data_IF_230596174476
#
_entry.id   IF_230596174476
#
_cell.length_a   1.000
_cell.length_b   1.000
_cell.length_c   1.000
_cell.angle_alpha   90.00
_cell.angle_beta   90.00
_cell.angle_gamma   90.00
#
_symmetry.space_group_name_H-M   'P 1'
#
loop_
_entity.id
_entity.type
_entity.pdbx_description
1 polymer ?
#
# COMPACT_ATOMS: atom_id res chain seq x y z
N UNK A 1 -7.54 5.46 -6.80
CA UNK A 1 -5.58 5.25 -6.08
C UNK A 1 -6.18 5.52 -4.44
N UNK A 2 -5.39 3.97 -3.74
CA UNK A 2 -5.80 4.56 -2.16
C UNK A 2 -4.36 5.26 -1.66
N UNK A 3 -4.38 6.00 -0.68
CA UNK A 3 -2.94 6.49 0.22
C UNK A 3 -2.45 5.37 0.83
N UNK A 4 -1.42 5.08 0.67
CA UNK A 4 -0.27 4.47 1.44
C UNK A 4 1.04 5.53 2.20
N UNK A 5 1.13 5.04 3.24
CA UNK A 5 1.99 5.61 4.12
C UNK A 5 3.58 5.18 3.61
N UNK A 6 4.32 5.79 2.98
CA UNK A 6 5.57 5.47 2.44
C UNK A 6 6.70 5.98 4.17
N UNK A 7 7.10 5.44 4.46
CA UNK A 7 8.07 5.66 6.21
C UNK A 7 9.32 5.32 5.83
N UNK A 8 10.36 6.44 6.08
CA UNK A 8 12.05 5.71 5.61
C UNK A 8 12.15 5.28 7.10
N UNK A 9 12.44 3.70 7.44
CA UNK A 9 13.59 3.34 8.46
C UNK A 9 14.72 2.84 8.28
N UNK A 10 15.49 3.58 8.67
CA UNK A 10 16.94 3.10 9.24
C UNK A 10 16.63 1.77 9.43
N UNK A 11 17.67 1.24 9.17
CA UNK A 11 18.22 -0.41 9.79
C UNK A 11 18.70 -0.39 11.00
N UNK A 12 18.26 0.06 11.92
CA UNK A 12 18.74 0.26 13.55
C UNK A 12 17.54 -0.35 14.25
N UNK A 13 17.91 -1.22 15.71
CA UNK A 13 17.57 -1.44 16.87
C UNK A 13 16.24 -0.84 16.96
N UNK A 14 15.06 -0.77 17.02
CA UNK A 14 13.98 0.28 17.60
C UNK A 14 13.44 1.00 16.60
N UNK A 15 13.91 1.00 15.08
CA UNK A 15 13.34 2.42 14.76
C UNK A 15 12.25 2.08 13.91
N UNK A 16 12.04 0.82 13.74
CA UNK A 16 10.34 0.07 13.21
C UNK A 16 9.60 0.33 14.34
N UNK A 17 9.81 0.00 15.60
CA UNK A 17 9.02 0.01 16.58
C UNK A 17 8.82 1.24 17.11
N UNK A 18 9.49 2.84 16.86
CA UNK A 18 9.18 4.15 17.01
C UNK A 18 8.58 4.44 15.96
N UNK A 19 8.19 4.13 14.67
CA UNK A 19 7.10 4.19 13.86
C UNK A 19 6.06 4.14 14.82
N UNK A 20 5.76 2.77 14.40
CA UNK A 20 4.25 2.05 14.96
C UNK A 20 4.02 2.83 16.18
N UNK A 21 5.11 3.07 17.54
CA UNK A 21 4.46 3.71 18.53
C UNK A 21 3.95 5.39 18.23
N UNK A 22 4.66 5.92 17.38
CA UNK A 22 4.06 7.18 16.87
C UNK A 22 2.85 7.33 16.49
N UNK A 23 2.50 5.78 15.69
CA UNK A 23 1.27 6.21 14.94
C UNK A 23 0.18 5.59 15.86
N UNK A 24 0.21 4.58 16.67
CA UNK A 24 -0.43 4.04 17.79
C UNK A 24 -0.78 5.35 18.81
N UNK A 25 0.61 6.32 19.69
CA UNK A 25 -0.09 7.39 20.30
C UNK A 25 -0.70 8.49 19.58
N UNK A 26 -0.85 8.54 18.37
CA UNK A 26 -1.62 9.19 17.98
C UNK A 26 -3.12 8.93 17.81
N UNK A 27 -3.47 7.53 18.26
CA UNK A 27 -5.09 6.90 18.16
C UNK A 27 -5.25 6.77 16.68
N UNK A 28 -3.83 5.84 16.24
CA UNK A 28 -4.23 5.42 15.06
C UNK A 28 -4.07 4.01 14.83
N UNK A 29 -5.40 3.16 14.14
CA UNK A 29 -5.33 1.64 14.03
C UNK A 29 -4.13 1.54 12.64
N UNK A 30 -3.17 1.08 12.39
CA UNK A 30 -3.06 0.03 10.62
C UNK A 30 -3.31 -1.04 10.86
N UNK A 31 -3.78 -1.46 9.44
CA UNK A 31 -4.21 -2.08 8.80
C UNK A 31 -3.40 -2.92 8.16
N UNK A 32 -2.23 -2.60 7.82
CA UNK A 32 -1.64 -3.44 7.00
C UNK A 32 0.16 -2.49 7.10
N UNK A 33 1.51 -3.78 7.20
CA UNK A 33 2.40 -3.43 7.33
C UNK A 33 3.40 -4.01 6.18
N UNK A 34 4.22 -3.18 5.23
CA UNK A 34 5.28 -3.85 4.64
C UNK A 34 6.44 -3.42 4.66
N UNK A 35 7.36 -4.04 5.25
CA UNK A 35 8.38 -3.68 5.88
C UNK A 35 9.69 -3.96 4.26
N UNK A 36 10.09 -3.56 3.51
CA UNK A 36 11.28 -3.68 2.56
C UNK A 36 12.74 -3.82 2.71
N UNK A 37 13.02 -4.81 2.48
CA UNK A 37 14.87 -4.97 3.10
C UNK A 37 15.73 -3.99 1.80
N UNK A 38 16.92 -3.08 2.41
CA UNK A 38 17.69 -2.61 2.10
C UNK A 38 18.67 -2.52 2.88
N UNK A 39 19.93 -2.16 1.98
CA UNK A 39 21.20 -2.50 3.17
C UNK A 39 21.17 -1.35 4.57
N UNK A 40 20.79 -0.26 4.18
CA UNK A 40 21.12 0.78 5.07
C UNK A 40 19.57 1.71 5.48
N UNK A 41 18.32 1.31 4.90
CA UNK A 41 17.18 1.54 4.98
C UNK A 41 16.59 0.94 4.74
N UNK A 42 15.24 0.71 5.93
CA UNK A 42 14.06 0.18 5.48
C UNK A 42 13.12 1.18 4.76
N UNK A 43 11.81 0.72 4.04
CA UNK A 43 10.97 1.15 3.85
C UNK A 43 9.86 0.45 4.08
N UNK A 44 9.11 1.30 4.51
CA UNK A 44 7.50 0.87 5.79
C UNK A 44 6.64 1.50 4.73
N UNK A 45 5.82 0.62 4.24
CA UNK A 45 4.69 1.19 3.56
C UNK A 45 3.40 0.45 4.63
N UNK A 46 2.32 1.21 4.47
CA UNK A 46 1.75 1.14 5.40
C UNK A 46 0.35 1.34 5.40
N UNK A 47 -0.88 1.01 5.12
CA UNK A 47 -2.40 1.29 5.73
C UNK A 47 -2.69 1.65 6.92
N UNK A 48 -2.93 2.73 6.98
CA UNK A 48 -3.59 3.44 8.67
C UNK A 48 -5.10 4.00 8.30
N UNK A 49 -5.83 3.57 9.83
CA UNK A 49 -6.97 5.25 9.51
C UNK A 49 -6.15 6.31 9.51
N UNK A 50 -7.20 7.28 8.73
CA UNK A 50 -6.61 9.33 9.10
C UNK A 50 -5.18 9.27 8.18
N UNK A 51 -4.58 8.53 6.68
CA UNK A 51 -3.65 9.05 6.27
C UNK A 51 -2.37 10.00 6.28
N UNK A 52 -3.18 11.26 6.06
CA UNK A 52 -2.76 12.18 6.48
C UNK A 52 -2.71 12.68 7.69
N UNK A 53 -3.41 12.39 9.01
CA UNK A 53 -3.03 13.01 10.29
C UNK A 53 -1.97 11.84 10.56
N UNK A 54 -1.99 10.83 10.13
CA UNK A 54 -0.70 9.96 10.20
C UNK A 54 0.49 10.48 9.88
N UNK A 55 0.28 10.72 8.80
CA UNK A 55 1.66 11.37 8.19
C UNK A 55 2.42 12.48 8.80
N UNK A 56 1.46 13.17 9.46
CA UNK A 56 2.07 14.56 10.52
C UNK A 56 2.48 13.78 11.77
N UNK A 57 2.05 12.79 12.16
CA UNK A 57 2.63 12.12 13.78
C UNK A 57 3.78 12.12 13.06
N UNK A 58 4.18 10.97 12.28
CA UNK A 58 5.25 10.55 11.96
C UNK A 58 6.62 11.36 12.35
N UNK A 59 5.86 12.75 10.93
CA UNK A 59 6.67 13.35 10.28
C UNK A 59 7.24 14.59 12.25
N UNK A 60 6.42 14.91 13.05
CA UNK A 60 6.49 15.08 14.56
C UNK A 60 7.26 14.91 15.50
N UNK A 61 7.21 13.13 15.31
CA UNK A 61 8.37 12.42 15.40
C UNK A 61 9.39 12.11 15.26
N UNK A 62 9.76 13.19 14.10
CA UNK A 62 11.37 12.91 13.69
C UNK A 62 11.56 11.90 12.37
N UNK A 63 10.65 11.30 11.87
CA UNK A 63 10.28 10.00 10.99
C UNK A 63 10.30 10.61 9.40
N UNK A 64 10.88 10.59 8.12
CA UNK A 64 10.46 10.83 6.96
C UNK A 64 9.33 9.71 6.69
N UNK A 65 8.18 10.69 6.42
CA UNK A 65 7.23 10.20 6.00
C UNK A 65 6.45 10.82 4.62
N UNK A 66 5.63 10.27 4.15
CA UNK A 66 4.71 10.98 2.84
C UNK A 66 3.68 9.94 2.73
N UNK A 67 2.45 10.62 1.62
CA UNK A 67 1.74 10.06 0.77
C UNK A 67 1.77 9.82 -0.10
N UNK A 68 1.91 7.60 -0.51
CA UNK A 68 1.99 7.54 -1.69
C UNK A 68 0.92 7.17 -2.57
N UNK A 69 0.14 7.81 -3.72
CA UNK A 69 -1.02 7.11 -4.31
C UNK A 69 -0.36 5.41 -5.05
N UNK A 70 -1.19 3.78 -4.43
CA UNK A 70 -1.15 3.38 -5.13
C UNK A 70 -2.35 2.49 -5.32
N UNK A 71 -2.47 1.49 -6.63
CA UNK A 71 -3.81 0.73 -6.85
C UNK A 71 -3.70 -0.69 -5.76
N UNK A 72 -5.03 -0.30 -5.46
CA UNK A 72 -5.77 -1.97 -4.91
C UNK A 72 -6.35 -2.51 -6.00
N UNK A 73 -6.28 -3.54 -6.63
CA UNK A 73 -7.25 -4.44 -6.89
C UNK A 73 -7.39 -5.89 -6.13
N UNK A 74 -8.62 -5.76 -6.55
CA UNK A 74 -9.26 -7.47 -5.99
C UNK A 74 -9.45 -7.98 -6.59
N UNK A 75 -8.87 -9.84 -6.87
CA UNK A 75 -8.72 -10.83 -7.78
C UNK A 75 -9.24 -12.06 -6.51
N UNK A 76 -9.56 -12.98 -7.65
CA UNK A 76 -10.00 -14.38 -6.80
C UNK A 76 -8.57 -14.76 -6.61
N UNK A 77 -8.39 -15.27 -5.05
CA UNK A 77 -7.59 -16.08 -4.27
C UNK A 77 -7.39 -17.49 -5.05
N UNK A 78 -7.24 -17.28 -6.18
CA UNK A 78 -6.78 -18.64 -7.18
C UNK A 78 -5.29 -18.91 -8.01
N UNK A 79 -4.73 -20.06 -8.37
CA UNK A 79 -3.63 -20.37 -9.10
C UNK A 79 -4.03 -19.37 -10.37
N UNK A 80 -2.75 -18.81 -10.64
CA UNK A 80 -3.24 -18.11 -11.76
C UNK A 80 -3.65 -16.26 -11.91
N UNK A 81 -4.19 -15.89 -10.98
CA UNK A 81 -4.92 -14.81 -11.17
C UNK A 81 -3.82 -14.20 -10.89
N UNK A 82 -3.38 -14.10 -10.16
CA UNK A 82 -2.20 -12.78 -10.35
C UNK A 82 -1.06 -12.57 -11.56
N UNK A 83 -0.75 -13.68 -12.22
CA UNK A 83 -0.34 -13.70 -13.20
C UNK A 83 -0.59 -13.24 -14.41
N UNK A 84 -2.53 -13.20 -14.21
CA UNK A 84 -3.24 -13.09 -15.55
C UNK A 84 -3.20 -11.34 -14.97
N UNK A 85 -3.69 -10.27 -13.80
CA UNK A 85 -3.10 -9.71 -13.57
C UNK A 85 -2.13 -8.33 -14.31
N UNK A 86 -1.25 -9.28 -13.63
CA UNK A 86 0.40 -8.74 -14.15
C UNK A 86 0.78 -8.63 -15.86
N UNK A 87 0.30 -10.13 -16.46
CA UNK A 87 0.07 -9.70 -17.91
C UNK A 87 -0.92 -8.96 -18.56
N UNK A 88 -1.65 -8.77 -18.01
CA UNK A 88 -2.95 -7.39 -18.56
C UNK A 88 -1.77 -6.43 -18.59
N UNK A 89 -1.42 -5.83 -17.35
CA UNK A 89 -0.96 -4.65 -17.21
C UNK A 89 0.34 -4.32 -18.02
N UNK A 90 1.45 -5.53 -18.24
CA UNK A 90 2.30 -5.68 -19.25
C UNK A 90 1.77 -5.58 -20.49
N UNK A 91 0.52 -6.09 -21.29
CA UNK A 91 0.11 -5.67 -22.07
C UNK A 91 -0.44 -4.42 -22.37
N UNK A 92 -0.84 -3.64 -21.50
CA UNK A 92 -1.60 -2.30 -21.60
C UNK A 92 -0.10 -1.30 -21.13
N UNK A 93 1.03 -1.59 -21.65
CA UNK A 93 2.48 -0.90 -21.38
C UNK A 93 2.67 0.13 -20.04
N UNK A 94 1.88 -1.08 -18.77
CA UNK A 94 2.02 -0.34 -17.66
C UNK A 94 3.45 -0.59 -16.95
N UNK A 95 4.12 0.12 -16.61
CA UNK A 95 5.59 -0.40 -15.59
C UNK A 95 4.78 -0.22 -14.11
N UNK A 96 5.29 -1.68 -13.26
CA UNK A 96 4.91 -1.64 -11.78
C UNK A 96 5.95 -1.63 -11.44
N UNK A 97 6.19 -0.78 -10.47
CA UNK A 97 7.66 -0.16 -9.73
C UNK A 97 8.05 -1.18 -8.54
N UNK A 98 6.50 -1.35 -8.02
CA UNK A 98 6.74 -2.37 -6.98
C UNK A 98 4.95 -3.06 -6.62
N UNK A 99 5.15 -3.94 -6.07
CA UNK A 99 3.34 -4.29 -5.44
C UNK A 99 3.72 -5.65 -4.34
N UNK A 100 2.88 -5.87 -3.66
CA UNK A 100 2.42 -6.10 -2.35
C UNK A 100 1.19 -7.20 -2.58
N UNK A 101 0.86 -8.07 -1.80
CA UNK A 101 -0.23 -8.58 -1.81
C UNK A 101 -0.58 -9.31 -0.20
N UNK A 102 -1.46 -9.52 -0.11
CA UNK A 102 -2.85 -9.53 1.10
C UNK A 102 -3.62 -10.42 1.05
N UNK A 103 -4.40 -11.90 2.08
CA UNK A 103 -5.26 -12.36 1.23
C UNK A 103 -6.34 -11.63 2.10
N UNK A 104 -6.98 -11.47 1.71
CA UNK A 104 -8.71 -10.45 2.17
C UNK A 104 -10.30 -11.47 1.93
N UNK A 105 -11.25 -11.38 2.95
CA UNK A 105 -11.86 -12.34 3.64
C UNK A 105 -12.36 -13.02 2.45
N UNK A 106 -13.30 -14.19 2.24
CA UNK A 106 -14.10 -14.86 1.04
C UNK A 106 -13.34 -14.89 -0.15
N UNK A 107 -12.66 -15.41 0.41
CA UNK A 107 -11.41 -16.41 -1.29
C UNK A 107 -10.80 -15.05 -1.89
N UNK A 108 -10.70 -14.16 -1.86
CA UNK A 108 -10.19 -12.72 -2.51
C UNK A 108 -8.74 -12.49 -1.72
N UNK A 109 -7.87 -11.93 -2.89
CA UNK A 109 -6.63 -11.20 -2.19
C UNK A 109 -6.43 -9.91 -2.43
N UNK A 110 -6.02 -8.68 -2.09
CA UNK A 110 -5.70 -7.57 -2.51
C UNK A 110 -4.42 -7.26 -3.10
N UNK A 111 -4.28 -6.76 -4.50
CA UNK A 111 -2.89 -6.45 -4.63
C UNK A 111 -2.50 -5.27 -4.65
N UNK A 112 -1.76 -4.73 -3.84
CA UNK A 112 -1.35 -3.10 -3.87
C UNK A 112 -0.52 -2.64 -4.69
N UNK A 113 -0.18 -2.18 -5.70
CA UNK A 113 0.51 -1.69 -7.01
C UNK A 113 0.83 -0.38 -7.00
N UNK A 114 2.48 -0.19 -7.09
CA UNK A 114 2.98 1.39 -7.23
C UNK A 114 3.06 1.22 -9.21
N UNK A 115 2.91 1.72 -9.41
CA UNK A 115 2.63 1.76 -11.10
C UNK A 115 2.69 2.96 -11.32
N UNK A 116 3.24 3.38 -13.16
CA UNK A 116 3.41 4.09 -13.81
C UNK A 116 2.82 4.04 -14.86
N UNK A 117 1.81 4.75 -15.51
CA UNK A 117 1.08 5.01 -16.67
C UNK A 117 0.00 5.69 -16.49
N UNK A 118 -0.77 5.70 -17.82
CA UNK A 118 -2.13 7.21 -17.86
C UNK A 118 -3.31 6.03 -17.71
N UNK A 119 -4.30 6.18 -16.68
CA UNK A 119 -5.24 6.06 -16.60
C UNK A 119 -5.57 4.75 -16.26
N UNK A 120 -5.07 3.61 -15.68
CA UNK A 120 -4.62 2.66 -15.40
C UNK A 120 -5.76 2.00 -14.30
N UNK A 121 -6.27 2.82 -13.71
CA UNK A 121 -7.68 2.40 -13.17
C UNK A 121 -8.80 2.75 -14.20
N UNK A 122 -8.75 3.16 -14.81
CA UNK A 122 -9.71 2.74 -16.27
C UNK A 122 -9.78 1.88 -17.02
N UNK A 123 -8.45 1.77 -17.47
CA UNK A 123 -8.22 0.25 -18.02
C UNK A 123 -8.63 -0.69 -16.92
N UNK A 124 -8.48 -1.15 -16.11
CA UNK A 124 -8.40 -1.81 -15.20
C UNK A 124 -9.99 -2.40 -14.89
N UNK A 125 -10.67 -1.35 -14.57
CA UNK A 125 -12.03 -1.30 -14.55
C UNK A 125 -13.31 -1.91 -15.69
N UNK A 126 -12.58 -1.52 -16.79
CA UNK A 126 -13.10 -1.90 -18.11
C UNK A 126 -12.63 -2.88 -18.50
N UNK A 127 -11.33 -3.42 -18.25
CA UNK A 127 -11.27 -4.73 -18.24
C UNK A 127 -11.85 -6.17 -17.45
N UNK A 128 -12.75 -5.58 -16.09
CA UNK A 128 -13.58 -6.53 -15.48
C UNK A 128 -12.85 -6.53 -14.21
N UNK A 129 -11.75 -5.77 -13.66
CA UNK A 129 -11.16 -5.96 -12.50
C UNK A 129 -11.70 -4.84 -11.60
N UNK A 130 -11.65 -5.97 -10.30
CA UNK A 130 -12.71 -4.50 -9.07
C UNK A 130 -11.36 -4.03 -8.60
N UNK A 131 -11.38 -2.62 -8.57
CA UNK A 131 -10.49 -1.93 -7.28
C UNK A 131 -10.99 -1.56 -6.01
N UNK A 132 -10.52 -1.69 -5.52
CA UNK A 132 -10.75 -1.17 -3.89
C UNK A 132 -10.83 0.55 -3.17
N UNK A 133 -11.83 0.64 -2.99
CA UNK A 133 -11.60 2.19 -2.63
C UNK A 133 -11.10 1.96 -0.64
N UNK A 134 -10.79 3.58 -1.20
CA UNK A 134 -10.11 3.81 0.62
C UNK A 134 -10.98 2.98 1.42
N UNK A 135 -12.23 3.78 1.76
CA UNK A 135 -13.08 3.25 2.98
C UNK A 135 -13.23 1.79 2.66
N UNK A 136 -12.59 1.22 1.92
CA UNK A 136 -12.77 -0.34 2.25
C UNK A 136 -11.74 -0.85 3.35
N UNK A 137 -10.23 0.10 2.68
CA UNK A 137 -9.64 -0.44 3.83
C UNK A 137 -9.25 0.13 5.44
N UNK A 138 -9.17 1.48 4.99
CA UNK A 138 -9.02 2.50 6.32
C UNK A 138 -9.79 4.07 6.37
N UNK A 139 -10.03 3.87 7.81
CA UNK A 139 -10.84 5.58 7.95
C UNK A 139 -10.13 6.40 7.23
N UNK A 140 -11.08 7.13 6.09
CA UNK A 140 -10.54 8.77 5.88
C UNK A 140 -10.62 9.48 6.83
N UNK A 141 -9.53 10.81 6.67
CA UNK A 141 -9.42 12.29 7.45
C UNK A 141 -9.76 13.38 6.24
#
# INVERSE_FOLDING_TARGET
MISQLTVFIENKKGHLANACRAIANAGINMHALFLADTADFGIARIFCDRPNFATQALRDAGFRAKITPVLAVRIPDHKGCLADLLEFLDSEDVNIEYGYCYSANNGYAIDVLKVSGDEVEERLTLAGYQLVAPNEIYELD
#
